data_IF_027289842817
#
_entry.id   IF_027289842817
#
_cell.length_a   1.000
_cell.length_b   1.000
_cell.length_c   1.000
_cell.angle_alpha   90.00
_cell.angle_beta   90.00
_cell.angle_gamma   90.00
#
_symmetry.space_group_name_H-M   'P 1'
#
loop_
_entity.id
_entity.type
_entity.pdbx_description
1 polymer ?
#
# COMPACT_ATOMS: atom_id res chain seq x y z
N UNK A 1 -22.97 -16.30 13.00
CA UNK A 1 -22.31 -14.77 12.91
C UNK A 1 -23.35 -14.18 13.08
N UNK A 2 -23.38 -13.06 13.32
CA UNK A 2 -24.34 -11.85 13.23
C UNK A 2 -24.62 -11.04 12.23
N UNK A 3 -25.35 -10.30 11.72
CA UNK A 3 -25.40 -9.58 10.23
C UNK A 3 -24.64 -8.53 10.16
N UNK A 4 -23.48 -8.09 11.42
CA UNK A 4 -23.24 -7.11 11.80
C UNK A 4 -21.40 -7.74 11.28
N UNK A 5 -21.32 -9.27 11.82
CA UNK A 5 -20.10 -9.90 11.57
C UNK A 5 -19.64 -9.55 10.18
N UNK A 6 -20.70 -10.19 8.97
CA UNK A 6 -20.58 -10.35 7.68
C UNK A 6 -20.16 -8.92 7.26
N UNK A 7 -20.92 -7.69 7.50
CA UNK A 7 -20.73 -6.35 6.95
C UNK A 7 -19.45 -6.35 7.23
N UNK A 8 -18.43 -6.19 8.73
CA UNK A 8 -17.14 -5.81 9.01
C UNK A 8 -16.33 -6.80 8.86
N UNK A 9 -16.42 -7.47 8.23
CA UNK A 9 -15.49 -9.03 7.23
C UNK A 9 -15.23 -8.10 6.13
N UNK A 10 -16.58 -7.84 5.23
CA UNK A 10 -16.11 -7.43 3.82
C UNK A 10 -16.18 -5.97 4.05
N UNK A 11 -16.46 -5.03 5.17
CA UNK A 11 -15.39 -3.47 5.03
C UNK A 11 -13.94 -4.00 5.05
N UNK A 12 -13.28 -4.76 5.72
CA UNK A 12 -11.96 -5.51 6.34
C UNK A 12 -11.44 -6.10 5.42
N UNK A 13 -12.22 -6.40 4.36
CA UNK A 13 -11.64 -7.62 3.25
C UNK A 13 -11.70 -6.66 2.35
N UNK A 14 -12.35 -5.68 1.80
CA UNK A 14 -12.09 -4.51 0.89
C UNK A 14 -11.34 -3.57 1.05
N UNK A 15 -10.85 -3.08 2.47
CA UNK A 15 -9.64 -2.34 2.41
C UNK A 15 -8.42 -2.58 2.83
N UNK A 16 -8.44 -4.03 3.39
CA UNK A 16 -6.73 -4.89 3.19
C UNK A 16 -6.30 -5.11 1.96
N UNK A 17 -7.53 -5.71 0.98
CA UNK A 17 -7.09 -6.01 -0.30
C UNK A 17 -6.27 -4.96 -1.17
N UNK A 18 -6.26 -3.42 -0.82
CA UNK A 18 -5.77 -2.49 -1.47
C UNK A 18 -4.51 -1.76 -0.72
N UNK A 19 -4.43 -2.20 0.61
CA UNK A 19 -3.87 -0.96 1.91
C UNK A 19 -2.41 -0.60 1.15
N UNK A 20 -1.44 -1.45 0.36
CA UNK A 20 -0.60 -0.71 0.00
C UNK A 20 -0.85 0.11 -0.70
N UNK A 21 -1.61 0.03 -2.23
CA UNK A 21 -2.14 0.87 -2.73
C UNK A 21 -2.38 2.40 -1.94
N UNK A 22 -3.34 2.25 -0.95
CA UNK A 22 -3.95 3.03 -0.36
C UNK A 22 -2.47 3.87 0.68
N UNK A 23 -1.84 3.38 0.96
CA UNK A 23 -1.04 3.71 2.33
C UNK A 23 -0.01 4.60 0.99
N UNK A 24 0.48 3.94 -0.50
CA UNK A 24 1.18 5.11 -1.23
C UNK A 24 0.35 6.23 -1.68
N UNK A 25 -0.90 6.17 -1.96
CA UNK A 25 -1.80 7.08 -2.15
C UNK A 25 -2.03 8.10 -1.24
N UNK A 26 -2.19 7.71 0.50
CA UNK A 26 -1.70 8.92 1.63
C UNK A 26 -0.33 9.41 1.47
N UNK A 27 0.74 8.87 1.04
CA UNK A 27 1.97 9.50 1.25
C UNK A 27 2.26 10.60 -0.28
N UNK A 28 1.14 10.13 -1.02
CA UNK A 28 1.34 11.19 -2.11
C UNK A 28 0.50 12.34 -1.98
N UNK A 29 -0.63 12.43 -1.45
CA UNK A 29 -1.88 13.33 -0.69
C UNK A 29 -1.44 13.77 -0.12
N UNK A 30 -0.24 13.86 1.33
CA UNK A 30 -0.24 14.16 2.05
C UNK A 30 1.39 15.06 2.15
N UNK A 31 1.36 16.45 2.61
CA UNK A 31 2.20 17.26 1.43
C UNK A 31 4.03 17.09 2.06
N UNK A 32 3.55 16.70 3.83
CA UNK A 32 4.75 16.37 4.52
C UNK A 32 5.05 15.07 4.20
N UNK A 33 4.78 13.86 4.60
CA UNK A 33 5.35 12.89 3.43
C UNK A 33 5.52 12.77 2.35
N UNK A 34 4.86 13.37 1.35
CA UNK A 34 5.53 13.48 -0.14
C UNK A 34 6.60 13.91 -0.58
N UNK A 35 6.75 15.12 0.55
CA UNK A 35 7.87 15.82 0.42
C UNK A 35 9.67 14.94 0.99
N UNK A 36 9.53 14.07 2.24
CA UNK A 36 10.18 13.32 3.09
C UNK A 36 10.17 12.30 2.05
N UNK A 37 9.18 11.90 1.66
CA UNK A 37 9.44 10.47 0.38
C UNK A 37 10.18 11.31 -0.84
N UNK A 38 10.21 12.41 -1.62
CA UNK A 38 11.08 12.75 -2.23
C UNK A 38 12.74 13.18 -2.28
N UNK A 39 12.53 13.08 -0.78
CA UNK A 39 14.26 13.76 -0.03
C UNK A 39 14.79 12.81 -0.07
N UNK A 40 13.94 11.21 0.38
CA UNK A 40 14.70 10.16 0.07
C UNK A 40 14.91 9.57 -0.87
N UNK A 41 14.18 9.30 -2.56
CA UNK A 41 14.28 9.33 -3.30
C UNK A 41 15.41 9.85 -4.34
N UNK A 42 14.92 10.87 -4.60
CA UNK A 42 15.67 11.86 -5.08
C UNK A 42 15.74 11.64 -6.19
N UNK A 43 16.10 11.95 -7.31
CA UNK A 43 16.25 11.55 -8.87
C UNK A 43 16.50 9.97 -8.90
N UNK A 44 16.74 8.87 -7.99
CA UNK A 44 17.36 7.57 -8.41
C UNK A 44 16.67 6.52 -8.33
N UNK A 45 16.09 6.10 -9.83
CA UNK A 45 15.29 5.13 -9.92
C UNK A 45 15.34 3.93 -8.63
N UNK A 46 16.57 3.97 -8.35
CA UNK A 46 17.03 2.23 -7.69
C UNK A 46 16.46 2.66 -6.45
N UNK A 47 16.90 3.68 -5.87
CA UNK A 47 16.58 4.02 -4.66
C UNK A 47 15.09 4.16 -4.50
N UNK A 48 13.90 4.69 -4.96
CA UNK A 48 12.84 4.70 -5.19
C UNK A 48 12.40 3.11 -5.14
N UNK A 49 12.79 2.53 -6.21
CA UNK A 49 12.17 0.87 -6.33
C UNK A 49 12.14 0.19 -5.13
N UNK A 50 13.88 0.26 -4.52
CA UNK A 50 13.96 -0.22 -2.92
C UNK A 50 13.35 0.10 -1.79
N UNK A 51 13.11 1.52 -1.71
CA UNK A 51 11.94 2.13 -0.84
C UNK A 51 10.63 1.57 -0.85
N UNK A 52 9.94 1.79 -1.98
CA UNK A 52 8.82 0.95 -1.95
C UNK A 52 9.04 -0.01 -2.10
N UNK A 53 9.90 -1.18 -2.31
CA UNK A 53 10.07 -2.80 -1.86
C UNK A 53 9.81 -2.63 -0.39
N UNK A 54 10.44 -1.98 0.49
CA UNK A 54 10.66 -2.39 1.64
C UNK A 54 9.45 -1.49 2.25
N UNK A 55 9.16 -0.77 1.96
CA UNK A 55 7.77 -0.15 2.83
C UNK A 55 6.43 -1.31 2.39
N UNK A 56 6.78 -2.08 0.99
CA UNK A 56 5.60 -2.77 0.89
C UNK A 56 5.71 -4.06 2.04
N UNK A 57 6.97 -4.30 2.09
CA UNK A 57 7.13 -5.74 3.20
C UNK A 57 7.10 -4.85 4.42
N UNK A 58 7.16 -3.89 4.80
CA UNK A 58 7.02 -3.45 6.65
C UNK A 58 5.06 -3.15 6.60
N UNK A 59 4.76 -2.49 5.38
CA UNK A 59 2.51 -2.84 5.08
C UNK A 59 2.29 -4.09 5.79
N UNK A 60 2.85 -5.04 4.57
CA UNK A 60 2.58 -6.89 4.92
C UNK A 60 2.58 -6.84 6.23
N UNK A 61 4.15 -6.96 7.12
CA UNK A 61 4.41 -7.34 8.84
C UNK A 61 3.91 -6.38 9.50
N UNK A 62 3.34 -4.84 9.05
CA UNK A 62 2.90 -4.27 10.40
C UNK A 62 1.20 -5.03 10.36
N UNK A 63 0.34 -5.47 9.57
CA UNK A 63 -1.13 -5.32 9.77
C UNK A 63 -1.09 -6.50 9.48
N UNK A 64 0.01 -8.02 9.48
CA UNK A 64 0.10 -9.39 9.47
C UNK A 64 -0.81 -9.96 8.18
N UNK A 65 -0.52 -9.42 7.33
CA UNK A 65 -1.31 -9.30 5.45
C UNK A 65 -0.73 -10.42 5.20
N UNK A 66 -1.83 -11.02 4.49
CA UNK A 66 -1.52 -12.65 3.49
C UNK A 66 -1.00 -12.10 1.80
N UNK A 67 0.02 -12.38 1.23
CA UNK A 67 -0.17 -11.92 -0.15
C UNK A 67 -0.82 -12.71 -1.12
N UNK A 68 -1.69 -12.16 -1.87
CA UNK A 68 -2.81 -12.48 -2.88
C UNK A 68 -1.73 -12.14 -4.34
N UNK A 69 -2.91 -12.22 -5.14
CA UNK A 69 -2.52 -11.56 -6.66
C UNK A 69 -2.03 -10.06 -6.84
N UNK A 70 -1.16 -10.25 -8.35
CA UNK A 70 -0.21 -8.77 -8.38
C UNK A 70 -1.49 -7.98 -9.05
N UNK A 71 -1.78 -7.21 -9.10
CA UNK A 71 -2.35 -5.82 -9.14
C UNK A 71 -1.55 -4.71 -9.96
N UNK A 72 -2.01 -4.59 -11.05
CA UNK A 72 -0.85 -3.81 -12.24
C UNK A 72 -1.75 -2.34 -12.28
N UNK A 73 -2.91 -2.04 -11.78
CA UNK A 73 -3.23 -1.26 -11.88
C UNK A 73 -3.70 -0.27 -10.93
N UNK A 74 -2.35 0.23 -10.24
CA UNK A 74 -2.16 1.20 -9.05
C UNK A 74 -2.78 2.61 -9.15
N UNK A 75 -3.66 3.12 -8.07
CA UNK A 75 -3.76 4.25 -8.25
C UNK A 75 -2.91 5.44 -7.59
N UNK A 76 -2.02 5.22 -6.91
CA UNK A 76 -0.65 6.08 -6.40
C UNK A 76 0.16 5.75 -7.52
N UNK A 77 0.83 6.93 -8.09
CA UNK A 77 2.02 7.33 -9.18
C UNK A 77 3.04 6.98 -8.54
N UNK A 78 3.02 6.31 -7.68
CA UNK A 78 4.57 6.52 -6.88
C UNK A 78 5.02 4.73 -7.08
N UNK A 79 3.95 3.84 -7.38
CA UNK A 79 4.67 2.56 -7.78
C UNK A 79 3.73 2.12 -9.11
N UNK A 80 3.90 0.88 -9.29
CA UNK A 80 3.76 0.53 -11.02
C UNK A 80 2.40 -0.98 -10.52
N UNK A 81 2.96 -1.54 -9.40
CA UNK A 81 2.18 -2.53 -8.96
C UNK A 81 2.09 -3.03 -7.63
N UNK A 82 1.44 -3.38 -7.07
CA UNK A 82 1.24 -4.38 -5.96
C UNK A 82 0.90 -5.56 -5.84
N UNK A 83 0.94 -6.16 -4.40
CA UNK A 83 -0.15 -7.15 -4.09
C UNK A 83 -1.37 -6.87 -3.57
N UNK A 84 -2.05 -7.35 -4.14
CA UNK A 84 -3.47 -7.37 -3.26
C UNK A 84 -3.28 -8.51 -1.75
N UNK A 85 -4.15 -7.88 -0.75
CA UNK A 85 -4.45 -8.29 0.93
C UNK A 85 -5.23 -9.55 1.18
N UNK A 86 -5.14 -10.36 1.69
CA UNK A 86 -6.23 -10.32 2.82
C UNK A 86 -6.11 -10.29 4.28
#
# INVERSE_FOLDING_TARGET
>A
MSQFDNFFNEVFDKFSKDITDRIFLMIENDPELMDKYSSLVGNDKKVKDELNSELGKEIRKKYDLENLKKNKNPKSSLIETYREHK
#
